data_IF_262603692433
#
_entry.id   IF_262603692433
#
_cell.length_a   1.000
_cell.length_b   1.000
_cell.length_c   1.000
_cell.angle_alpha   90.00
_cell.angle_beta   90.00
_cell.angle_gamma   90.00
#
_symmetry.space_group_name_H-M   'P 1'
#
loop_
_entity.id
_entity.type
_entity.pdbx_description
1 polymer ?
#
# COMPACT_ATOMS: atom_id res chain seq x y z
N UNK A 1 23.07 41.22 -4.61
CA UNK A 1 23.73 40.12 -4.28
C UNK A 1 22.64 38.79 -4.37
N UNK A 2 22.27 38.13 -5.15
CA UNK A 2 21.60 37.10 -4.96
C UNK A 2 22.06 35.67 -4.31
N UNK A 3 21.37 35.46 -3.20
CA UNK A 3 21.72 34.37 -2.36
C UNK A 3 21.76 32.79 -3.14
N UNK A 4 22.78 32.20 -3.69
CA UNK A 4 22.88 31.24 -4.50
C UNK A 4 22.05 30.40 -3.56
N UNK A 5 20.60 29.59 -3.07
CA UNK A 5 20.83 28.67 -2.51
C UNK A 5 21.48 27.41 -2.87
N UNK A 6 22.42 26.95 -2.33
CA UNK A 6 23.73 26.23 -2.37
C UNK A 6 22.63 24.78 -1.75
N UNK A 7 21.93 23.97 -2.97
CA UNK A 7 21.57 22.83 -2.38
C UNK A 7 22.68 21.80 -1.70
N UNK A 8 22.39 21.21 -0.93
CA UNK A 8 23.20 20.38 -0.27
C UNK A 8 23.33 19.17 -0.81
N UNK A 9 24.59 18.92 -1.74
CA UNK A 9 25.67 17.94 -2.07
C UNK A 9 24.23 16.42 -2.69
N UNK A 10 23.89 16.59 -4.32
CA UNK A 10 23.17 15.98 -4.71
C UNK A 10 23.82 14.38 -4.90
N UNK A 11 24.35 13.88 -4.30
CA UNK A 11 25.56 12.61 -4.57
C UNK A 11 23.73 11.91 -4.82
N UNK A 12 22.88 11.69 -4.73
CA UNK A 12 21.72 10.79 -5.03
C UNK A 12 21.84 10.83 -6.56
N UNK A 13 22.11 10.05 -7.42
CA UNK A 13 21.29 9.84 -9.40
C UNK A 13 20.23 10.60 -9.29
N UNK A 14 20.20 11.14 -10.48
CA UNK A 14 19.12 12.04 -10.54
C UNK A 14 17.89 11.20 -11.02
N UNK A 15 17.48 9.99 -11.55
CA UNK A 15 16.81 8.90 -11.78
C UNK A 15 15.86 8.61 -10.51
N UNK A 16 17.28 8.60 -9.27
CA UNK A 16 16.17 7.91 -8.03
C UNK A 16 15.80 9.21 -7.49
N UNK A 17 16.26 10.66 -7.22
CA UNK A 17 15.78 11.56 -6.89
C UNK A 17 13.67 11.69 -7.74
N UNK A 18 13.80 11.09 -9.16
CA UNK A 18 12.34 11.65 -9.90
C UNK A 18 11.58 10.65 -9.43
N UNK A 19 11.93 9.37 -9.39
CA UNK A 19 11.90 8.02 -8.52
C UNK A 19 10.43 8.66 -7.47
N UNK A 20 11.75 8.88 -6.21
CA UNK A 20 11.26 9.48 -4.94
C UNK A 20 10.47 10.31 -4.56
N UNK A 21 10.06 11.78 -5.74
CA UNK A 21 8.85 12.35 -6.22
C UNK A 21 7.43 11.47 -6.64
N UNK A 22 8.07 10.63 -7.41
CA UNK A 22 6.65 9.73 -8.12
C UNK A 22 6.05 8.97 -6.99
N UNK A 23 6.86 8.71 -5.95
CA UNK A 23 6.53 7.76 -4.76
C UNK A 23 5.76 8.82 -3.73
N UNK A 24 6.47 9.85 -3.83
CA UNK A 24 5.27 10.80 -2.43
C UNK A 24 3.87 11.50 -3.51
N UNK A 25 4.22 11.36 -4.89
CA UNK A 25 2.61 11.86 -5.52
C UNK A 25 1.58 11.49 -5.56
N UNK A 26 0.46 11.71 -6.54
CA UNK A 26 -0.89 10.64 -6.62
C UNK A 26 -0.55 10.18 -7.72
N UNK A 27 0.98 10.07 -8.27
CA UNK A 27 1.13 8.76 -9.23
C UNK A 27 1.92 7.39 -8.74
N UNK A 28 1.82 7.45 -6.90
CA UNK A 28 2.47 6.69 -6.31
C UNK A 28 1.65 5.32 -6.92
N UNK A 29 0.56 4.75 -6.91
CA UNK A 29 -0.23 3.70 -7.62
C UNK A 29 0.19 3.56 -8.19
N UNK A 30 -0.05 4.33 -9.76
CA UNK A 30 1.03 3.52 -10.88
C UNK A 30 2.26 3.31 -10.69
N UNK A 31 2.91 4.10 -10.11
CA UNK A 31 4.46 2.96 -10.05
C UNK A 31 3.92 1.92 -9.40
N UNK A 32 3.50 1.51 -7.75
CA UNK A 32 2.98 0.60 -7.70
C UNK A 32 2.72 -0.76 -8.22
N UNK A 33 1.71 -0.45 -9.06
CA UNK A 33 1.42 -1.33 -9.85
C UNK A 33 2.40 -1.99 -10.68
N UNK A 34 3.27 -0.93 -11.15
CA UNK A 34 4.43 -2.06 -12.30
C UNK A 34 5.33 -2.49 -11.51
N UNK A 35 5.70 -2.29 -10.30
CA UNK A 35 6.79 -2.87 -9.14
C UNK A 35 5.53 -4.35 -9.36
N UNK A 36 4.62 -4.43 -8.80
CA UNK A 36 3.91 -5.51 -8.43
C UNK A 36 3.94 -6.65 -9.57
N UNK A 37 3.62 -5.87 -10.74
CA UNK A 37 3.26 -6.97 -11.64
C UNK A 37 4.76 -7.55 -12.05
N UNK A 38 5.60 -6.92 -11.64
CA UNK A 38 7.04 -7.17 -12.37
C UNK A 38 7.75 -7.96 -11.38
N UNK A 39 7.79 -7.89 -10.28
CA UNK A 39 8.39 -8.92 -8.95
C UNK A 39 8.02 -8.92 -7.93
N UNK A 40 6.54 -8.79 -7.77
CA UNK A 40 5.60 -9.65 -6.65
C UNK A 40 5.08 -10.64 -7.25
N UNK A 41 5.40 -12.30 -6.39
CA UNK A 41 4.80 -13.49 -6.52
C UNK A 41 3.47 -13.58 -6.54
N UNK A 42 2.57 -13.80 -7.03
CA UNK A 42 1.24 -13.88 -6.58
C UNK A 42 1.09 -15.14 -5.67
N UNK A 43 1.82 -16.14 -5.61
CA UNK A 43 1.68 -17.73 -4.99
C UNK A 43 2.12 -17.31 -3.56
N UNK A 44 3.43 -16.36 -3.51
CA UNK A 44 3.15 -15.54 -1.81
C UNK A 44 2.18 -14.65 -1.10
N UNK A 45 1.72 -14.21 -1.96
CA UNK A 45 0.60 -13.57 -1.56
C UNK A 45 -0.65 -14.40 -0.81
N UNK A 46 -1.13 -15.13 -1.87
CA UNK A 46 -2.23 -16.09 -0.99
C UNK A 46 -1.26 -16.95 0.20
N UNK A 47 -0.47 -17.40 0.28
CA UNK A 47 0.25 -18.09 0.97
C UNK A 47 0.30 -17.38 2.85
N UNK A 48 0.58 -16.29 2.55
CA UNK A 48 0.13 -15.03 3.42
C UNK A 48 -1.23 -15.08 3.73
N UNK A 49 -1.99 -14.56 2.72
CA UNK A 49 -3.47 -14.72 2.90
C UNK A 49 -3.81 -15.93 3.89
N UNK A 50 -3.97 -17.27 3.52
CA UNK A 50 -3.42 -18.53 4.17
C UNK A 50 -3.17 -18.20 5.34
N UNK A 51 -2.33 -18.33 5.75
CA UNK A 51 -1.56 -17.69 7.10
C UNK A 51 -2.50 -17.14 8.13
N UNK A 52 -2.84 -15.54 7.21
CA UNK A 52 -3.29 -14.70 8.71
C UNK A 52 -4.93 -15.19 8.65
N UNK A 53 -5.17 -16.45 8.17
CA UNK A 53 -6.45 -16.42 8.13
C UNK A 53 -6.54 -17.36 9.24
N UNK A 54 -5.80 -18.99 9.44
CA UNK A 54 -5.11 -19.69 10.51
C UNK A 54 -4.93 -18.41 11.85
N UNK A 55 -3.83 -17.57 11.86
CA UNK A 55 -3.89 -16.69 12.93
C UNK A 55 -4.80 -15.82 13.54
N UNK A 56 -6.06 -15.78 12.82
CA UNK A 56 -7.27 -15.47 13.06
C UNK A 56 -8.03 -16.67 13.59
N UNK A 57 -8.46 -17.43 13.18
CA UNK A 57 -8.78 -18.88 13.90
C UNK A 57 -8.39 -19.15 14.87
N UNK A 58 -7.15 -18.87 15.05
CA UNK A 58 -6.17 -19.57 16.50
C UNK A 58 -6.55 -18.31 17.60
N UNK A 59 -7.05 -16.86 16.93
CA UNK A 59 -7.04 -15.96 18.22
C UNK A 59 -8.88 -15.85 18.53
N UNK A 60 -9.50 -16.19 17.28
CA UNK A 60 -10.93 -16.66 18.04
C UNK A 60 -10.97 -17.76 18.53
N UNK A 61 -10.48 -18.92 18.54
CA UNK A 61 -9.90 -19.91 20.02
C UNK A 61 -9.65 -19.92 20.99
N UNK A 62 -8.67 -18.96 21.51
CA UNK A 62 -8.13 -18.33 22.14
C UNK A 62 -8.82 -17.51 23.02
N UNK A 63 -9.64 -16.44 22.26
CA UNK A 63 -10.74 -15.80 23.25
C UNK A 63 -11.70 -16.55 23.66
N UNK A 64 -11.86 -17.50 23.43
CA UNK A 64 -12.99 -18.42 23.74
C UNK A 64 -12.62 -18.76 25.02
N UNK A 65 -11.69 -19.73 25.09
CA UNK A 65 -10.51 -20.34 26.56
C UNK A 65 -9.85 -19.17 27.43
N UNK A 66 -10.19 -18.06 27.01
CA UNK A 66 -9.61 -16.84 28.74
C UNK A 66 -10.99 -16.48 29.62
N UNK A 67 -10.18 -17.99 30.65
CA UNK A 67 -11.11 -17.30 31.56
C UNK A 67 -11.24 -15.90 32.50
N UNK A 68 -10.21 -15.12 31.95
CA UNK A 68 -10.26 -13.20 32.64
C UNK A 68 -11.19 -13.11 31.80
N UNK A 69 -11.97 -13.17 30.91
CA UNK A 69 -13.04 -12.52 30.39
C UNK A 69 -14.34 -12.76 30.56
N UNK A 70 -15.33 -11.65 30.63
CA UNK A 70 -16.44 -12.27 30.82
C UNK A 70 -17.47 -12.40 28.99
N UNK A 71 -18.40 -13.42 29.35
CA UNK A 71 -18.78 -13.88 28.44
C UNK A 71 -19.33 -12.76 27.01
N UNK A 72 -19.71 -11.05 27.89
CA UNK A 72 -20.49 -10.12 27.00
C UNK A 72 -18.67 -9.68 26.08
N UNK A 73 -18.02 -9.13 26.94
CA UNK A 73 -16.52 -8.90 26.00
C UNK A 73 -16.15 -10.00 25.72
N UNK A 74 -15.98 -11.14 25.76
CA UNK A 74 -15.63 -12.17 25.17
C UNK A 74 -16.14 -12.18 23.50
N UNK A 75 -17.99 -12.56 23.68
CA UNK A 75 -18.73 -11.74 22.18
C UNK A 75 -18.18 -10.32 21.32
N UNK A 76 -17.73 -9.53 22.23
CA UNK A 76 -17.13 -8.33 21.62
C UNK A 76 -15.99 -8.33 20.83
N UNK A 77 -15.18 -9.00 21.84
CA UNK A 77 -13.67 -9.35 21.09
C UNK A 77 -14.01 -10.18 19.54
N UNK A 78 -14.39 -11.33 20.20
CA UNK A 78 -14.97 -11.68 18.48
C UNK A 78 -15.27 -10.97 17.50
N UNK A 79 -16.85 -10.27 18.05
CA UNK A 79 -16.67 -9.21 17.04
C UNK A 79 -15.93 -8.65 16.15
N UNK A 80 -14.95 -7.94 17.09
CA UNK A 80 -14.04 -7.18 16.73
C UNK A 80 -12.77 -7.80 15.63
N UNK A 81 -12.82 -9.01 15.83
CA UNK A 81 -11.34 -9.97 15.37
C UNK A 81 -12.54 -10.18 13.96
N UNK A 82 -13.58 -10.53 13.43
CA UNK A 82 -14.46 -10.89 12.03
C UNK A 82 -14.63 -9.69 11.39
N UNK A 83 -14.50 -8.18 11.81
CA UNK A 83 -14.62 -6.92 10.80
C UNK A 83 -12.80 -6.52 11.16
N UNK A 84 -11.86 -7.11 11.51
CA UNK A 84 -10.54 -6.70 10.93
C UNK A 84 -10.55 -7.30 9.65
N UNK A 85 -9.70 -5.90 9.44
CA UNK A 85 -9.34 -6.54 7.36
C UNK A 85 -8.29 -6.51 6.86
N UNK A 86 -7.90 -7.65 6.00
CA UNK A 86 -6.36 -7.99 5.84
C UNK A 86 -6.08 -6.93 4.51
N UNK A 87 -4.97 -6.71 4.68
CA UNK A 87 -4.28 -5.71 3.84
C UNK A 87 -2.68 -6.72 3.62
N UNK A 88 -2.29 -7.27 2.58
CA UNK A 88 -1.39 -8.27 2.27
C UNK A 88 -1.21 -7.70 1.09
N UNK A 89 0.48 -7.24 1.04
CA UNK A 89 0.98 -7.01 0.03
C UNK A 89 0.27 -6.10 -0.93
N UNK A 90 -0.62 -5.76 -2.21
CA UNK A 90 -1.22 -5.04 -2.54
C UNK A 90 -2.73 -5.11 -2.93
N UNK A 91 -3.17 -4.16 -3.12
CA UNK A 91 -4.61 -3.89 -3.76
C UNK A 91 -4.79 -4.51 -5.02
N UNK A 92 -6.08 -5.94 -5.23
CA UNK A 92 -6.37 -6.36 -6.33
C UNK A 92 -6.08 -5.76 -7.77
N UNK A 93 -6.91 -4.70 -7.65
CA UNK A 93 -7.14 -3.60 -8.52
C UNK A 93 -5.55 -2.80 -9.52
N UNK A 94 -4.22 -3.36 -8.26
CA UNK A 94 -3.11 -2.65 -9.15
C UNK A 94 -2.71 -4.33 -10.39
N UNK A 95 -3.46 -5.24 -10.53
CA UNK A 95 -3.36 -6.09 -11.04
C UNK A 95 -3.81 -5.90 -12.50
N UNK A 96 -5.32 -5.43 -12.50
CA UNK A 96 -6.08 -4.72 -13.71
C UNK A 96 -5.48 -3.61 -13.83
N UNK A 97 -5.08 -3.49 -15.62
CA UNK A 97 -5.28 -2.28 -16.47
C UNK A 97 -5.87 -1.32 -15.93
N UNK A 98 -7.13 -1.95 -16.16
CA UNK A 98 -8.02 -0.68 -16.15
C UNK A 98 -8.48 -0.20 -15.24
N UNK A 99 -8.57 -0.64 -13.60
CA UNK A 99 -8.47 0.03 -12.38
C UNK A 99 -7.67 1.38 -12.48
N UNK A 100 -6.29 0.97 -13.19
CA UNK A 100 -5.34 1.83 -13.35
C UNK A 100 -5.41 3.29 -13.84
N UNK A 101 -6.15 3.38 -15.21
CA UNK A 101 -6.35 3.42 -16.06
C UNK A 101 -7.57 4.75 -15.47
N UNK A 102 -8.49 3.88 -15.25
CA UNK A 102 -9.80 5.03 -14.18
C UNK A 102 -9.64 5.54 -13.12
N UNK A 103 -9.03 4.84 -12.28
CA UNK A 103 -7.87 6.09 -11.09
C UNK A 103 -7.29 7.10 -11.58
N UNK A 104 -7.05 7.34 -12.66
CA UNK A 104 -6.02 8.17 -13.51
C UNK A 104 -6.31 9.28 -14.37
N UNK A 105 -7.74 8.97 -14.34
CA UNK A 105 -8.86 9.71 -15.51
C UNK A 105 -9.03 10.86 -15.30
N UNK A 106 -8.50 11.74 -16.57
CA UNK A 106 -8.55 13.06 -16.55
C UNK A 106 -6.65 14.26 -16.28
N UNK A 107 -6.01 12.68 -15.89
CA UNK A 107 -4.95 12.96 -15.39
C UNK A 107 -4.09 13.40 -16.90
N UNK A 108 -3.67 14.42 -17.06
CA UNK A 108 -2.65 15.84 -18.42
C UNK A 108 -0.84 15.52 -17.55
N UNK A 109 -0.53 14.93 -18.09
CA UNK A 109 0.89 14.89 -17.94
C UNK A 109 1.86 15.66 -18.91
N UNK A 110 2.23 16.45 -18.83
CA UNK A 110 3.15 16.96 -20.30
C UNK A 110 4.65 16.75 -19.60
N UNK A 111 5.28 16.47 -20.41
CA UNK A 111 6.92 15.81 -20.16
C UNK A 111 7.13 17.56 -20.51
N UNK A 112 7.46 18.90 -20.97
CA UNK A 112 7.92 19.96 -20.08
C UNK A 112 7.20 20.92 -19.36
N UNK A 113 6.27 20.31 -18.74
CA UNK A 113 5.83 21.01 -17.00
C UNK A 113 5.63 19.77 -16.31
N UNK A 114 6.66 20.07 -15.62
CA UNK A 114 6.86 19.03 -14.31
C UNK A 114 6.48 19.22 -13.16
N UNK A 115 6.17 20.58 -12.96
CA UNK A 115 5.40 20.90 -11.91
C UNK A 115 4.13 20.93 -12.29
N UNK A 116 3.39 21.13 -13.02
CA UNK A 116 2.24 20.99 -12.91
C UNK A 116 1.40 20.11 -12.99
N UNK A 117 2.40 18.85 -13.43
CA UNK A 117 2.09 17.62 -13.53
C UNK A 117 2.23 16.55 -12.17
N UNK A 118 2.19 17.28 -10.96
CA UNK A 118 3.12 17.12 -9.79
C UNK A 118 2.43 17.84 -8.27
N UNK A 119 1.41 18.95 -9.08
CA UNK A 119 0.68 19.69 -7.91
C UNK A 119 -0.90 19.48 -8.09
#
# INVERSE_FOLDING_TARGET
>A
QAYKVQCPNSDVPRWMFCVGIVITSPLSAALSSLYVKRYFNATTKTATLNITKMIFEEMSRRIEELDWMEAGTRQQAKYKLSRMGQHIGYPDEFMDKKSIEDFYKGLKINKNNFFEAMG
#
